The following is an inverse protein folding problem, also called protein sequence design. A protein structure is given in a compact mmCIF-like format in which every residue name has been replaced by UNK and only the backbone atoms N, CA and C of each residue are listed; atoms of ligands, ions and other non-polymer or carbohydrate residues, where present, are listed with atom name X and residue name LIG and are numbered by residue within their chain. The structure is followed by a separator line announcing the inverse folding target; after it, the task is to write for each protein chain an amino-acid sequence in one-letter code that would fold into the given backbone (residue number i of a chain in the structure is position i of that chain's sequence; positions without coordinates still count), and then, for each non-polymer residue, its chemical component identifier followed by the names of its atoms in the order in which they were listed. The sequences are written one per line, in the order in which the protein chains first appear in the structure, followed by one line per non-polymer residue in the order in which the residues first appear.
data_IF_918472408997
#
_entry.id   IF_918472408997
#
_cell.length_a   1.000
_cell.length_b   1.000
_cell.length_c   1.000
_cell.angle_alpha   90.00
_cell.angle_beta   90.00
_cell.angle_gamma   90.00
#
_symmetry.space_group_name_H-M   'P 1'
#
loop_
_entity.id
_entity.type
_entity.pdbx_description
1 polymer ?
#
# COMPACT_ATOMS: atom_id res chain seq x y z
N UNK A 1 -34.09 11.64 -8.10
CA UNK A 1 -33.16 11.85 -7.38
C UNK A 1 -32.90 13.12 -7.54
N UNK A 2 -32.88 14.16 -6.75
CA UNK A 2 -33.08 15.92 -7.20
C UNK A 2 -31.10 15.97 -7.42
N UNK A 3 -30.91 17.38 -8.02
CA UNK A 3 -28.94 17.33 -8.03
C UNK A 3 -28.49 17.61 -7.19
N UNK A 4 -28.86 17.50 -5.83
CA UNK A 4 -28.64 18.08 -4.21
C UNK A 4 -28.24 16.05 -4.08
N UNK A 5 -29.12 16.09 -3.93
CA UNK A 5 -29.74 14.04 -3.96
C UNK A 5 -27.77 13.63 -4.54
N UNK A 6 -28.02 13.56 -6.11
CA UNK A 6 -26.88 13.25 -7.02
C UNK A 6 -25.33 13.56 -6.00
N UNK A 7 -25.08 14.94 -5.90
CA UNK A 7 -23.96 15.27 -5.41
C UNK A 7 -23.99 14.72 -3.78
N UNK A 8 -24.69 14.55 -3.20
CA UNK A 8 -24.17 13.81 -1.71
C UNK A 8 -24.12 12.52 -2.28
N UNK A 9 -24.58 11.09 -3.26
CA UNK A 9 -24.44 10.55 -3.64
C UNK A 9 -23.10 10.47 -4.19
N UNK A 10 -22.34 11.07 -4.81
CA UNK A 10 -20.81 11.38 -5.76
C UNK A 10 -20.33 11.39 -4.12
N UNK A 11 -20.37 12.18 -3.35
CA UNK A 11 -19.78 12.60 -1.85
C UNK A 11 -19.96 10.99 -1.47
N UNK A 12 -20.41 10.55 -1.13
CA UNK A 12 -20.51 8.97 0.17
C UNK A 12 -19.98 8.38 -1.13
N UNK A 13 -19.89 7.99 -2.28
CA UNK A 13 -19.07 7.36 -3.11
C UNK A 13 -17.62 7.30 -2.60
N UNK A 14 -17.26 8.45 -2.66
CA UNK A 14 -15.80 9.01 -2.20
C UNK A 14 -15.75 8.53 -0.92
N UNK A 15 -16.10 8.80 0.23
CA UNK A 15 -16.02 9.05 1.26
C UNK A 15 -15.74 7.10 1.34
N UNK A 16 -16.78 6.49 0.79
CA UNK A 16 -16.76 4.92 1.15
C UNK A 16 -15.79 4.12 0.33
N UNK A 17 -15.18 4.75 -0.90
CA UNK A 17 -13.77 4.41 -1.37
C UNK A 17 -12.78 4.65 -0.47
N UNK A 18 -12.15 5.70 0.37
CA UNK A 18 -11.50 6.26 1.10
C UNK A 18 -11.25 5.00 2.25
N UNK A 19 -12.48 4.71 2.99
CA UNK A 19 -12.55 4.21 3.78
C UNK A 19 -11.90 2.49 3.62
N UNK A 20 -12.56 2.18 2.43
CA UNK A 20 -11.92 1.00 1.90
C UNK A 20 -10.32 0.77 1.71
N UNK A 21 -9.96 1.97 0.93
CA UNK A 21 -8.07 2.45 0.94
C UNK A 21 -7.84 2.91 2.18
N UNK A 22 -8.43 2.89 2.96
CA UNK A 22 -7.52 3.08 4.19
C UNK A 22 -7.33 1.78 5.16
N UNK A 23 -8.60 0.46 4.66
CA UNK A 23 -8.10 -0.25 5.54
C UNK A 23 -6.74 -1.14 4.36
N UNK A 24 -6.71 -0.99 3.47
CA UNK A 24 -5.68 -1.49 2.71
C UNK A 24 -4.46 -0.88 2.97
N UNK A 25 -4.23 0.13 3.63
CA UNK A 25 -3.66 1.12 3.93
C UNK A 25 -2.69 0.33 5.62
N UNK A 26 -3.70 -0.11 6.46
CA UNK A 26 -3.54 -0.80 7.58
C UNK A 26 -2.79 -1.93 6.64
N UNK A 27 -3.51 -3.31 6.54
CA UNK A 27 -2.58 -3.80 5.95
C UNK A 27 -1.21 -3.69 5.53
N UNK A 28 -1.06 -2.50 5.00
CA UNK A 28 0.15 -2.98 4.07
C UNK A 28 1.33 -2.39 5.02
N UNK A 29 0.70 -1.40 5.88
CA UNK A 29 1.88 -1.41 7.48
C UNK A 29 2.09 -2.43 8.44
N UNK A 30 1.20 -3.34 8.07
CA UNK A 30 1.37 -4.51 8.53
C UNK A 30 2.04 -5.40 7.37
N UNK A 31 2.80 -5.35 6.31
CA UNK A 31 3.28 -6.07 5.61
C UNK A 31 4.44 -5.64 5.73
N UNK A 32 4.81 -4.15 5.98
CA UNK A 32 6.11 -3.66 5.98
C UNK A 32 6.71 -3.90 7.42
N UNK A 33 5.87 -4.17 8.76
CA UNK A 33 6.20 -4.65 10.12
C UNK A 33 7.03 -5.46 9.89
N UNK A 34 6.51 -6.64 9.21
CA UNK A 34 6.36 -8.12 8.93
C UNK A 34 7.99 -8.27 7.97
N UNK A 35 8.01 -7.85 6.98
CA UNK A 35 9.38 -7.63 6.91
C UNK A 35 10.35 -7.23 7.54
N UNK A 36 10.28 -5.92 8.58
CA UNK A 36 11.00 -5.48 9.30
C UNK A 36 11.68 -6.90 10.31
N UNK A 37 10.98 -6.88 10.52
CA UNK A 37 10.84 -8.06 11.85
C UNK A 37 11.95 -9.33 11.18
N UNK A 38 11.09 -9.56 10.24
CA UNK A 38 11.57 -10.83 8.97
C UNK A 38 13.01 -10.59 9.22
N UNK A 39 13.51 -8.97 8.68
CA UNK A 39 15.15 -8.80 8.47
C UNK A 39 15.60 -9.29 10.11
N UNK A 40 15.11 -8.30 11.30
CA UNK A 40 15.65 -8.65 12.76
C UNK A 40 16.00 -9.52 12.87
N UNK A 41 14.94 -10.77 13.11
CA UNK A 41 15.19 -12.19 13.31
C UNK A 41 16.19 -12.73 12.93
N UNK A 42 16.56 -12.57 11.22
CA UNK A 42 17.53 -13.02 10.52
C UNK A 42 18.69 -12.62 10.97
N UNK A 43 19.08 -11.19 11.07
CA UNK A 43 20.28 -10.51 11.67
C UNK A 43 20.58 -11.27 13.24
N UNK A 44 19.82 -11.45 13.73
CA UNK A 44 20.09 -12.50 15.07
C UNK A 44 20.26 -13.53 14.80
N UNK A 45 19.55 -14.10 13.68
CA UNK A 45 20.37 -15.35 13.90
C UNK A 45 21.80 -15.54 12.95
N UNK A 46 22.02 -14.48 11.98
CA UNK A 46 23.43 -14.25 11.59
C UNK A 46 24.71 -14.64 12.26
N UNK A 47 24.25 -13.27 13.11
CA UNK A 47 24.96 -12.97 14.71
C UNK A 47 25.46 -13.71 15.54
N UNK A 48 24.35 -15.17 15.36
CA UNK A 48 24.43 -15.76 16.67
C UNK A 48 25.53 -16.97 15.66
N UNK A 49 25.02 -17.49 14.52
CA UNK A 49 26.01 -18.21 13.92
C UNK A 49 27.26 -18.33 13.90
N UNK A 50 27.68 -16.90 13.33
CA UNK A 50 29.16 -15.93 13.37
C UNK A 50 29.75 -16.30 14.62
N UNK A 51 29.10 -16.35 16.07
CA UNK A 51 29.65 -16.47 17.54
C UNK A 51 30.24 -17.62 17.20
N UNK A 52 29.12 -18.46 16.88
CA UNK A 52 29.05 -20.13 16.90
C UNK A 52 29.86 -20.54 16.14
N UNK A 53 30.71 -20.06 15.12
CA UNK A 53 31.68 -20.52 13.82
C UNK A 53 32.46 -19.23 12.93
N UNK A 54 33.50 -18.94 14.14
CA UNK A 54 33.89 -17.67 14.40
C UNK A 54 35.17 -17.77 12.41
N UNK A 55 34.80 -19.04 11.82
CA UNK A 55 35.62 -19.03 10.71
C UNK A 55 35.10 -19.06 9.57
N UNK A 56 33.60 -20.04 9.58
CA UNK A 56 32.85 -20.11 8.67
C UNK A 56 31.81 -18.44 8.41
N UNK A 57 31.36 -18.63 6.58
CA UNK A 57 31.10 -17.41 6.33
C UNK A 57 29.20 -18.04 5.92
N UNK A 58 28.36 -18.05 6.48
CA UNK A 58 26.89 -18.24 6.29
C UNK A 58 26.76 -18.37 5.24
N UNK A 59 27.01 -18.34 3.50
CA UNK A 59 26.69 -17.75 2.46
C UNK A 59 25.64 -18.18 2.30
N UNK A 60 24.69 -19.19 2.47
CA UNK A 60 23.75 -19.97 2.40
C UNK A 60 22.89 -18.80 2.75
N UNK A 61 22.54 -18.69 4.04
CA UNK A 61 21.75 -17.95 4.53
C UNK A 61 21.47 -16.35 4.45
N UNK A 62 23.14 -15.93 3.71
CA UNK A 62 22.77 -14.52 3.57
C UNK A 62 22.35 -14.39 2.21
N UNK A 63 21.95 -15.50 1.50
CA UNK A 63 21.87 -15.25 -0.14
C UNK A 63 20.18 -15.63 0.08
N UNK A 64 19.99 -16.02 1.13
CA UNK A 64 18.70 -16.08 1.28
C UNK A 64 17.56 -14.80 1.74
N UNK A 65 18.73 -14.42 2.84
CA UNK A 65 18.37 -12.94 3.06
C UNK A 65 18.41 -12.32 2.06
N UNK A 66 19.44 -12.03 0.90
CA UNK A 66 18.92 -10.94 -0.06
C UNK A 66 18.02 -11.33 -1.12
N UNK A 67 17.53 -12.41 -1.18
CA UNK A 67 16.78 -13.01 -1.90
C UNK A 67 15.04 -12.83 -1.81
N UNK A 68 15.27 -13.09 -0.22
CA UNK A 68 13.87 -12.26 1.19
C UNK A 68 13.45 -10.72 0.85
N UNK A 69 14.72 -10.07 1.04
CA UNK A 69 14.69 -8.51 0.78
C UNK A 69 13.84 -7.99 -0.10
N UNK A 70 14.90 -8.62 -1.55
CA UNK A 70 14.22 -8.32 -2.81
C UNK A 70 13.07 -8.59 -3.12
N UNK A 71 12.46 -9.90 -2.62
CA UNK A 71 10.68 -10.11 -2.75
C UNK A 71 9.85 -9.07 -1.39
N UNK A 72 10.66 -8.62 -0.79
CA UNK A 72 9.66 -7.89 -0.12
C UNK A 72 10.08 -6.51 -0.70
N UNK A 73 10.38 -6.25 -0.97
CA UNK A 73 10.96 -4.64 -1.69
C UNK A 73 10.30 -4.66 -2.98
N UNK A 74 10.08 -5.88 -3.21
CA UNK A 74 9.20 -5.59 -4.76
C UNK A 74 7.89 -5.90 -4.74
N UNK A 75 7.30 -6.26 -3.64
CA UNK A 75 5.87 -6.36 -3.30
C UNK A 75 5.58 -5.28 -2.48
N UNK A 76 6.24 -4.30 -1.63
CA UNK A 76 6.21 -3.13 -1.28
C UNK A 76 5.99 -2.21 -2.12
N UNK A 77 7.07 -2.02 -3.12
CA UNK A 77 6.67 -1.62 -4.35
C UNK A 77 5.59 -1.33 -5.37
N UNK A 78 4.81 -2.36 -5.40
CA UNK A 78 3.84 -2.93 -6.18
C UNK A 78 2.97 -2.37 -5.89
N UNK A 79 2.60 -2.63 -4.40
CA UNK A 79 1.45 -2.34 -3.79
C UNK A 79 1.40 -0.69 -3.66
N UNK A 80 2.39 0.26 -3.19
CA UNK A 80 2.44 1.83 -3.41
C UNK A 80 2.12 1.94 -4.96
N UNK A 81 2.64 1.53 -5.54
CA UNK A 81 1.98 1.84 -7.21
C UNK A 81 0.37 1.67 -7.31
N UNK A 82 -0.02 0.37 -7.08
CA UNK A 82 -1.15 -0.08 -7.08
C UNK A 82 -2.45 1.63 -6.17
N UNK A 83 -1.80 1.12 -4.75
CA UNK A 83 -2.41 2.85 -4.08
C UNK A 83 -2.51 3.50 -4.49
N UNK A 84 -1.58 4.11 -5.30
CA UNK A 84 -1.02 5.59 -5.53
C UNK A 84 -1.94 5.40 -7.00
N UNK A 85 -2.29 5.12 -8.18
CA UNK A 85 -2.75 4.65 -9.13
C UNK A 85 -4.27 4.52 -8.65
N UNK A 86 -4.82 3.78 -7.95
CA UNK A 86 -5.92 3.97 -7.33
C UNK A 86 -6.49 4.83 -6.50
N UNK A 87 -5.62 5.14 -5.99
CA UNK A 87 -5.94 7.23 -5.76
C UNK A 87 -6.27 8.31 -6.99
N UNK A 88 -5.49 8.04 -7.89
CA UNK A 88 -5.52 8.98 -8.71
C UNK A 88 -6.63 8.79 -9.51
N UNK A 89 -6.68 7.57 -10.24
CA UNK A 89 -8.13 7.10 -10.94
C UNK A 89 -9.21 7.67 -10.05
N UNK A 90 -9.60 7.72 -9.23
CA UNK A 90 -10.76 7.66 -7.98
C UNK A 90 -11.19 8.92 -7.80
N UNK A 91 -9.94 9.60 -7.66
CA UNK A 91 -9.95 11.30 -7.43
C UNK A 91 -10.18 12.00 -8.94
N UNK A 92 -10.08 11.40 -10.32
CA UNK A 92 -10.40 11.54 -11.06
C UNK A 92 -11.54 11.69 -12.14
N UNK A 93 -12.09 10.19 -11.00
CA UNK A 93 -13.93 10.22 -11.08
C UNK A 93 -14.27 11.10 -10.57
N UNK A 94 -14.55 11.35 -9.46
CA UNK A 94 -14.92 12.19 -8.62
C UNK A 94 -15.25 13.64 -8.75
N UNK A 95 -13.87 14.27 -9.46
CA UNK A 95 -13.54 15.10 -9.89
C UNK A 95 -14.55 15.68 -11.37
N UNK A 96 -14.41 14.30 -11.79
CA UNK A 96 -15.07 14.72 -13.41
C UNK A 96 -16.80 14.89 -13.11
N UNK A 97 -17.40 13.65 -12.16
CA UNK A 97 -18.21 13.91 -11.70
C UNK A 97 -19.25 15.14 -10.88
N UNK A 98 -18.43 15.48 -10.37
CA UNK A 98 -18.50 17.16 -9.64
C UNK A 98 -19.20 17.82 -10.34
N UNK A 99 -17.80 17.85 -11.56
CA UNK A 99 -17.89 19.28 -12.54
C UNK A 99 -18.74 18.69 -13.37
N UNK A 100 -19.56 17.94 -13.75
CA UNK A 100 -20.32 17.49 -14.68
C UNK A 100 -21.85 17.81 -13.51
N UNK A 101 -22.10 17.74 -12.66
CA UNK A 101 -23.08 18.03 -12.04
C UNK A 101 -23.44 19.55 -11.55
N UNK A 102 -22.10 20.18 -11.67
CA UNK A 102 -21.82 21.79 -11.48
C UNK A 102 -22.61 22.28 -12.52
N UNK A 103 -21.94 21.28 -13.84
CA UNK A 103 -22.32 22.28 -14.96
C UNK A 103 -24.04 21.90 -15.39
N UNK A 104 -24.65 21.26 -14.88
CA UNK A 104 -25.83 20.97 -14.76
C UNK A 104 -26.54 22.06 -14.14
N UNK A 105 -26.20 22.44 -12.69
CA UNK A 105 -26.66 23.56 -11.85
C UNK A 105 -26.38 25.06 -12.78
N UNK A 106 -25.53 25.05 -13.64
CA UNK A 106 -25.69 26.79 -13.90
C UNK A 106 -26.27 26.58 -15.58
N UNK A 107 -26.82 25.40 -15.94
CA UNK A 107 -28.06 25.49 -17.27
C UNK A 107 -29.06 24.86 -16.78
N UNK A 108 -29.86 24.90 -15.49
CA UNK A 108 -31.29 24.73 -15.02
C UNK A 108 -31.28 26.04 -14.67
#
# INVERSE_FOLDING_TARGET
MNLQERKEQVERDHASFRRKVSEYEWDYQDMKRDAIKTVEDLADHLYSFCQAHQYDVPTLELRRLEENLDQFQQKIVRFERRLSQAYQEENHQYQKRMEALEKETKKG
#
